data_IF_734718631494
#
_entry.id   IF_734718631494
#
_cell.length_a   1.000
_cell.length_b   1.000
_cell.length_c   1.000
_cell.angle_alpha   90.00
_cell.angle_beta   90.00
_cell.angle_gamma   90.00
#
_symmetry.space_group_name_H-M   'P 1'
#
loop_
_entity.id
_entity.type
_entity.pdbx_description
1 polymer ?
#
# COMPACT_ATOMS: atom_id res chain seq x y z
N UNK A 1 19.40 -1.29 18.21
CA UNK A 1 18.32 -1.60 17.36
C UNK A 1 18.28 -1.23 16.25
N UNK A 2 17.28 -3.07 15.76
CA UNK A 2 17.49 -3.51 14.39
C UNK A 2 16.33 -1.93 13.87
N UNK A 3 16.64 -1.11 12.75
CA UNK A 3 15.96 -0.74 12.01
C UNK A 3 15.12 -1.81 11.07
N UNK A 4 14.19 -1.91 11.10
CA UNK A 4 12.83 -2.61 10.74
C UNK A 4 12.63 -1.55 9.77
N UNK A 5 13.22 -2.01 8.05
CA UNK A 5 12.30 -1.35 7.09
C UNK A 5 11.43 -1.51 6.93
N UNK A 6 10.23 -0.05 6.55
CA UNK A 6 8.72 0.16 6.44
C UNK A 6 8.63 -1.44 5.59
N UNK A 7 7.50 -2.06 5.78
CA UNK A 7 6.72 -3.25 5.09
C UNK A 7 5.37 -2.27 4.63
N UNK A 8 5.34 -2.56 3.23
CA UNK A 8 3.90 -2.09 2.25
C UNK A 8 2.97 -3.31 2.42
N UNK A 9 1.67 -3.33 2.25
CA UNK A 9 0.60 -4.07 1.72
C UNK A 9 -0.60 -2.89 0.84
N UNK A 10 -0.21 -3.60 -0.40
CA UNK A 10 -0.70 -2.18 -1.53
C UNK A 10 -2.42 -3.25 -1.71
N UNK A 11 -3.45 -3.61 -1.12
CA UNK A 11 -4.46 -4.05 -1.37
C UNK A 11 -5.44 -3.06 -2.30
N UNK A 12 -5.89 -4.03 -3.36
CA UNK A 12 -6.95 -3.61 -4.57
C UNK A 12 -8.54 -3.42 -3.59
N UNK A 13 -9.13 -2.28 -3.35
CA UNK A 13 -10.69 -2.44 -3.26
C UNK A 13 -11.23 -2.83 -4.39
N UNK A 14 -12.16 -3.76 -3.56
CA UNK A 14 -13.02 -4.44 -4.40
C UNK A 14 -14.45 -4.52 -3.73
N UNK A 15 -15.94 -4.82 -4.52
CA UNK A 15 -17.06 -5.17 -3.88
C UNK A 15 -17.08 -6.24 -2.90
N UNK A 16 -15.69 -7.18 -3.24
CA UNK A 16 -16.11 -8.35 -1.87
C UNK A 16 -15.13 -7.97 -0.76
N UNK A 17 -13.95 -6.96 -0.82
CA UNK A 17 -13.50 -6.09 0.29
C UNK A 17 -13.40 -5.10 0.19
N UNK A 18 -14.35 -4.06 0.48
CA UNK A 18 -14.47 -2.85 0.25
C UNK A 18 -13.63 -1.66 1.18
N UNK A 19 -13.08 -2.41 2.11
CA UNK A 19 -12.39 -1.78 3.30
C UNK A 19 -10.70 -2.25 2.51
N UNK A 20 -10.84 -2.94 2.22
CA UNK A 20 -8.86 -3.58 1.71
C UNK A 20 -8.48 -4.14 3.05
N UNK A 21 -9.38 -5.07 4.04
CA UNK A 21 -9.13 -5.48 5.39
C UNK A 21 -8.58 -6.74 4.81
N UNK A 22 -8.73 -7.70 4.07
CA UNK A 22 -8.47 -8.91 3.85
C UNK A 22 -6.71 -8.44 2.95
N UNK A 23 -5.91 -8.76 4.38
CA UNK A 23 -4.55 -8.85 4.09
C UNK A 23 -3.79 -10.48 3.97
N UNK A 24 -5.01 -11.44 4.09
CA UNK A 24 -4.54 -12.60 3.89
C UNK A 24 -4.45 -13.04 3.19
N UNK A 25 -2.35 -12.80 2.55
CA UNK A 25 -2.13 -13.90 1.36
C UNK A 25 -1.19 -12.43 0.44
N UNK A 26 -1.39 -11.43 0.99
CA UNK A 26 -0.91 -10.10 0.43
C UNK A 26 0.25 -10.03 0.61
N UNK A 27 1.57 -10.08 -0.32
CA UNK A 27 2.66 -10.38 0.17
C UNK A 27 3.42 -8.91 0.59
N UNK A 28 4.10 -8.98 1.84
CA UNK A 28 4.53 -7.69 2.34
C UNK A 28 5.81 -7.35 1.30
N UNK A 29 5.60 -6.27 0.99
CA UNK A 29 6.30 -5.48 -0.56
C UNK A 29 7.26 -4.37 0.07
N UNK A 30 8.67 -4.17 -0.45
CA UNK A 30 9.46 -3.15 0.03
C UNK A 30 8.76 -1.77 -0.73
N UNK A 31 9.11 -0.49 -0.19
CA UNK A 31 8.54 0.60 -0.87
C UNK A 31 8.33 0.76 -2.24
N UNK A 32 9.42 0.51 -3.37
CA UNK A 32 9.36 0.54 -4.55
C UNK A 32 8.45 -0.46 -4.85
N UNK A 33 8.54 -1.31 -4.74
CA UNK A 33 7.42 -2.74 -5.63
C UNK A 33 5.95 -2.03 -5.08
N UNK A 34 5.91 -2.07 -4.03
CA UNK A 34 4.81 -0.93 -2.96
C UNK A 34 4.13 0.13 -4.23
N UNK A 35 4.80 1.00 -4.13
CA UNK A 35 4.74 1.99 -5.41
C UNK A 35 4.74 1.85 -6.52
N UNK A 36 5.06 0.32 -7.15
CA UNK A 36 5.03 -0.04 -8.56
C UNK A 36 3.57 -0.56 -8.57
N UNK A 37 3.16 -1.42 -7.73
CA UNK A 37 1.59 -1.89 -7.10
C UNK A 37 0.97 -0.86 -7.75
N UNK A 38 0.85 0.15 -6.16
CA UNK A 38 -0.11 1.57 -6.29
C UNK A 38 -0.17 1.96 -7.92
N UNK A 39 0.72 2.16 -8.29
CA UNK A 39 0.97 3.31 -9.58
C UNK A 39 -0.10 2.25 -11.01
N UNK A 40 0.43 0.71 -10.74
CA UNK A 40 -0.45 0.13 -11.43
C UNK A 40 -2.28 -0.15 -11.13
N UNK A 41 -2.05 -0.19 -9.80
CA UNK A 41 -4.04 0.05 -9.70
C UNK A 41 -4.82 1.20 -10.04
N UNK A 42 -3.91 2.32 -9.70
CA UNK A 42 -4.23 3.38 -10.22
C UNK A 42 -4.20 3.91 -11.93
N UNK A 43 -3.49 3.27 -12.64
CA UNK A 43 -3.34 3.16 -14.11
C UNK A 43 -4.70 2.56 -14.86
N UNK A 44 -4.92 1.44 -13.78
CA UNK A 44 -5.92 0.57 -13.85
C UNK A 44 -7.80 0.80 -13.81
N UNK A 45 -7.68 2.62 -13.10
CA UNK A 45 -8.49 2.74 -12.35
C UNK A 45 -9.20 2.82 -11.21
N UNK A 46 -8.30 1.55 -10.25
CA UNK A 46 -9.02 0.77 -9.00
C UNK A 46 -8.61 1.99 -7.59
N UNK A 47 -9.25 1.89 -7.18
CA UNK A 47 -9.33 2.22 -5.35
C UNK A 47 -8.17 0.94 -4.80
N UNK A 48 -7.39 1.94 -3.53
CA UNK A 48 -6.81 0.59 -3.06
C UNK A 48 -6.23 1.78 -1.82
N UNK A 49 -5.89 0.66 -0.52
CA UNK A 49 -5.52 0.53 -0.04
C UNK A 49 -4.00 0.18 0.79
N UNK A 50 -2.98 0.75 1.70
CA UNK A 50 -2.08 0.96 1.93
C UNK A 50 -2.09 0.63 3.50
N UNK A 51 -1.48 -0.18 3.70
CA UNK A 51 -1.01 -0.91 5.37
C UNK A 51 0.50 -1.06 5.15
N UNK A 52 0.62 -0.74 6.47
CA UNK A 52 2.38 0.05 6.68
C UNK A 52 2.65 -1.07 7.91
N UNK A 53 3.79 -1.49 7.99
CA UNK A 53 4.34 -1.95 8.95
C UNK A 53 5.56 -1.66 9.56
N UNK A 54 5.90 -1.01 10.40
CA UNK A 54 7.24 -0.24 10.49
C UNK A 54 7.29 1.09 10.58
N UNK A 55 8.48 1.58 10.51
CA UNK A 55 8.66 3.12 10.50
C UNK A 55 8.96 3.52 9.47
N UNK A 56 8.06 4.41 8.76
CA UNK A 56 7.80 5.23 7.48
C UNK A 56 8.20 6.37 7.14
N UNK A 57 8.81 7.24 6.28
CA UNK A 57 9.14 8.40 6.00
C UNK A 57 8.19 9.26 5.68
N UNK A 58 7.82 10.09 6.21
CA UNK A 58 6.57 11.24 5.68
C UNK A 58 6.79 11.40 4.19
N UNK A 59 7.65 11.13 3.54
CA UNK A 59 8.03 11.49 1.75
C UNK A 59 7.21 10.45 1.19
N UNK A 60 7.42 9.12 2.12
CA UNK A 60 6.54 7.64 1.51
C UNK A 60 5.50 7.46 1.61
N UNK A 61 4.29 8.10 2.94
CA UNK A 61 3.39 8.04 3.05
C UNK A 61 2.90 9.54 1.73
N UNK A 62 3.66 10.66 1.63
CA UNK A 62 3.16 11.50 0.63
C UNK A 62 2.41 11.10 -0.48
N UNK A 63 3.90 10.20 -1.40
CA UNK A 63 3.99 9.22 -2.43
C UNK A 63 2.58 8.42 -2.65
N UNK A 64 2.16 7.81 -1.44
CA UNK A 64 0.73 6.79 -1.52
C UNK A 64 -0.40 7.93 -1.51
N UNK A 65 -0.37 8.73 -0.74
CA UNK A 65 -1.60 9.49 -0.76
C UNK A 65 -1.53 10.27 -2.31
N UNK A 66 -0.75 10.77 -2.85
CA UNK A 66 -0.96 11.23 -4.51
C UNK A 66 -1.18 10.62 -5.48
N UNK A 67 -0.53 9.10 -5.48
CA UNK A 67 -1.88 8.11 -6.13
C UNK A 67 -3.22 7.68 -5.16
N UNK A 68 -3.57 8.65 -4.45
CA UNK A 68 -5.21 8.33 -4.16
C UNK A 68 -4.77 6.84 -3.30
N UNK A 69 -4.09 6.58 -2.44
CA UNK A 69 -3.79 5.80 -1.25
C UNK A 69 -4.44 5.39 0.01
N UNK A 70 -5.99 5.08 0.38
CA UNK A 70 -6.46 4.92 1.59
C UNK A 70 -5.44 4.29 2.92
N UNK A 71 -5.40 5.05 4.03
CA UNK A 71 -4.43 4.10 4.82
C UNK A 71 -5.36 3.90 6.41
#
# INVERSE_FOLDING_TARGET
MTYMAATYHVIALSSEDPDGADTRGEPSLSYPDALKSAKELKSQGKAFRVHVGGEQSAEQMQRFRDLGALF
#
